data_IF_443050092936
#
_entry.id   IF_443050092936
#
_cell.length_a   1.000
_cell.length_b   1.000
_cell.length_c   1.000
_cell.angle_alpha   90.00
_cell.angle_beta   90.00
_cell.angle_gamma   90.00
#
_symmetry.space_group_name_H-M   'P 1'
#
loop_
_entity.id
_entity.type
_entity.pdbx_description
1 polymer ?
#
# COMPACT_ATOMS: atom_id res chain seq x y z
N UNK A 1 -35.82 -21.53 13.53
CA UNK A 1 -34.39 -20.70 14.24
C UNK A 1 -33.22 -22.05 14.11
N UNK A 2 -33.12 -22.86 13.50
CA UNK A 2 -31.67 -23.20 12.48
C UNK A 2 -30.95 -22.46 11.67
N UNK A 3 -31.74 -22.08 10.81
CA UNK A 3 -31.53 -22.02 9.01
C UNK A 3 -30.50 -20.46 9.74
N UNK A 4 -31.58 -19.33 10.07
CA UNK A 4 -30.37 -18.36 10.21
C UNK A 4 -28.99 -18.32 10.88
N UNK A 5 -28.71 -19.40 11.93
CA UNK A 5 -27.62 -20.01 12.70
C UNK A 5 -26.68 -20.42 11.46
N UNK A 6 -27.23 -21.14 10.64
CA UNK A 6 -26.53 -22.16 9.32
C UNK A 6 -26.08 -21.04 8.53
N UNK A 7 -26.89 -19.90 8.02
CA UNK A 7 -26.55 -18.28 7.53
C UNK A 7 -25.03 -18.25 8.33
N UNK A 8 -25.40 -17.68 9.53
CA UNK A 8 -23.99 -16.70 10.09
C UNK A 8 -22.75 -17.80 10.00
N UNK A 9 -23.30 -19.21 10.46
CA UNK A 9 -21.93 -20.09 9.87
C UNK A 9 -21.25 -20.04 8.93
N UNK A 10 -21.87 -19.67 7.82
CA UNK A 10 -21.81 -19.83 6.85
C UNK A 10 -20.42 -18.46 6.04
N UNK A 11 -21.53 -17.69 6.46
CA UNK A 11 -20.90 -16.17 6.29
C UNK A 11 -19.39 -16.10 7.65
N UNK A 12 -19.82 -16.42 8.62
CA UNK A 12 -18.29 -16.37 9.14
C UNK A 12 -17.22 -17.83 8.55
N UNK A 13 -17.42 -18.61 8.07
CA UNK A 13 -16.58 -19.46 7.96
C UNK A 13 -15.45 -18.51 6.43
N UNK A 14 -16.60 -18.04 5.80
CA UNK A 14 -16.18 -17.44 4.61
C UNK A 14 -15.63 -16.30 4.61
N UNK A 15 -16.04 -15.09 5.75
CA UNK A 15 -14.89 -14.21 6.40
C UNK A 15 -13.31 -15.02 7.04
N UNK A 16 -13.30 -15.89 7.80
CA UNK A 16 -12.48 -16.83 8.32
C UNK A 16 -11.27 -17.07 6.75
N UNK A 17 -12.21 -17.77 6.09
CA UNK A 17 -11.46 -18.08 4.65
C UNK A 17 -10.46 -16.90 3.90
N UNK A 18 -11.65 -15.72 4.03
CA UNK A 18 -11.03 -14.77 3.29
C UNK A 18 -9.38 -14.16 3.95
N UNK A 19 -9.58 -14.11 5.44
CA UNK A 19 -8.62 -13.86 6.25
C UNK A 19 -7.44 -14.35 5.96
N UNK A 20 -7.60 -16.24 6.17
CA UNK A 20 -6.43 -16.64 5.79
C UNK A 20 -6.03 -16.70 4.20
N UNK A 21 -6.69 -16.37 3.34
CA UNK A 21 -6.26 -16.10 1.85
C UNK A 21 -5.28 -14.82 2.16
N UNK A 22 -5.31 -13.99 2.37
CA UNK A 22 -4.67 -12.37 2.63
C UNK A 22 -3.22 -13.33 3.48
N UNK A 23 -3.50 -13.52 4.48
CA UNK A 23 -2.15 -14.26 5.51
C UNK A 23 -1.54 -15.08 4.36
N UNK A 24 -1.89 -16.13 3.90
CA UNK A 24 -0.98 -16.81 3.31
C UNK A 24 -0.75 -16.42 2.01
N UNK A 25 -1.18 -15.37 1.13
CA UNK A 25 -0.51 -14.38 0.22
C UNK A 25 0.52 -13.81 0.57
N UNK A 26 0.32 -12.90 2.21
CA UNK A 26 1.53 -12.27 2.40
C UNK A 26 2.54 -12.97 3.25
N UNK A 27 2.56 -13.89 3.92
CA UNK A 27 3.26 -15.10 3.97
C UNK A 27 3.74 -15.19 2.76
N UNK A 28 3.58 -16.05 1.98
CA UNK A 28 4.09 -16.34 0.54
C UNK A 28 5.22 -15.56 0.08
N UNK A 29 4.85 -13.91 0.01
CA UNK A 29 5.34 -12.55 -0.93
C UNK A 29 6.62 -12.18 0.38
N UNK A 30 6.69 -12.61 1.71
CA UNK A 30 8.05 -12.48 2.04
C UNK A 30 8.98 -13.72 1.40
N UNK A 31 9.02 -14.70 0.69
CA UNK A 31 9.76 -15.62 0.13
C UNK A 31 9.80 -15.61 -0.97
N UNK A 32 8.67 -15.20 -1.73
CA UNK A 32 8.57 -15.53 -2.97
C UNK A 32 8.02 -14.01 -3.36
N UNK A 33 8.64 -13.35 -4.97
CA UNK A 33 8.48 -12.04 -5.33
C UNK A 33 7.09 -11.92 -6.01
N UNK A 34 6.26 -10.70 -5.48
CA UNK A 34 4.96 -10.95 -6.98
C UNK A 34 5.17 -10.47 -7.61
N UNK A 35 4.05 -10.83 -9.07
CA UNK A 35 4.70 -10.70 -10.53
C UNK A 35 3.99 -9.39 -10.99
N UNK A 36 2.87 -8.95 -10.27
CA UNK A 36 2.98 -7.63 -10.40
C UNK A 36 2.47 -7.00 -9.13
N UNK A 37 2.21 -5.87 -8.90
CA UNK A 37 1.87 -4.56 -8.30
C UNK A 37 0.37 -4.18 -7.91
N UNK A 38 -0.28 -3.68 -7.10
CA UNK A 38 -1.55 -2.45 -7.37
C UNK A 38 -1.00 -1.37 -8.14
N UNK A 39 -0.59 -1.13 -8.12
CA UNK A 39 0.05 0.34 -8.85
C UNK A 39 0.68 0.31 -10.34
N UNK A 40 1.31 -0.95 -10.65
CA UNK A 40 1.88 -1.24 -11.93
C UNK A 40 0.31 -1.89 -12.60
N UNK A 41 -0.43 -2.06 -11.74
CA UNK A 41 -1.79 -2.61 -13.04
C UNK A 41 -2.93 -1.73 -13.02
N UNK A 42 -2.86 -0.47 -12.05
CA UNK A 42 -3.49 0.52 -12.54
C UNK A 42 -2.76 1.47 -13.29
N UNK A 43 -1.85 1.69 -13.48
CA UNK A 43 -0.58 2.41 -14.13
C UNK A 43 -0.81 2.06 -15.67
N UNK A 44 -0.79 0.43 -15.59
CA UNK A 44 -0.99 0.04 -17.28
C UNK A 44 -2.36 0.00 -17.80
N UNK A 45 -3.59 0.64 -16.53
CA UNK A 45 -5.02 0.44 -16.98
C UNK A 45 -4.48 2.15 -17.72
N UNK A 46 -4.42 2.41 -17.10
CA UNK A 46 -4.08 4.15 -17.39
C UNK A 46 -3.17 4.83 -18.33
N UNK A 47 -2.35 4.02 -18.78
CA UNK A 47 -1.43 4.26 -19.85
C UNK A 47 -1.72 3.47 -21.34
N UNK A 48 -2.06 2.34 -21.13
CA UNK A 48 -2.57 1.54 -22.29
C UNK A 48 -3.97 1.35 -22.28
N UNK A 49 -5.08 1.48 -21.48
CA UNK A 49 -6.30 1.81 -22.07
C UNK A 49 -6.63 0.14 -22.70
N UNK A 50 -6.91 0.53 -24.24
CA UNK A 50 -7.61 -1.31 -25.29
C UNK A 50 -6.72 -1.28 -25.78
N UNK A 51 -5.37 -1.20 -25.79
CA UNK A 51 -4.30 -1.80 -26.72
C UNK A 51 -3.77 -3.23 -26.36
N UNK A 52 -3.79 -3.76 -27.35
CA UNK A 52 -4.00 -5.32 -26.89
C UNK A 52 -2.67 -6.05 -26.70
N UNK A 53 -1.47 -4.96 -26.96
CA UNK A 53 -0.22 -4.91 -26.79
C UNK A 53 0.58 -4.42 -25.66
N UNK A 54 0.49 -4.52 -24.76
CA UNK A 54 1.25 -3.43 -23.66
C UNK A 54 1.88 -4.44 -22.09
N UNK A 55 3.01 -4.64 -22.68
CA UNK A 55 3.80 -5.66 -21.55
C UNK A 55 4.13 -4.41 -20.34
N UNK A 56 4.22 -5.10 -19.28
CA UNK A 56 5.19 -4.22 -17.94
C UNK A 56 6.48 -5.15 -18.33
N UNK A 57 7.70 -4.19 -18.07
CA UNK A 57 8.86 -4.82 -17.90
C UNK A 57 9.21 -4.82 -16.40
N UNK A 58 9.22 -5.50 -16.00
CA UNK A 58 9.53 -5.96 -13.96
C UNK A 58 10.44 -6.44 -14.29
N UNK A 59 11.95 -6.53 -13.76
CA UNK A 59 12.94 -7.30 -12.93
C UNK A 59 12.77 -7.09 -11.38
N UNK A 60 12.80 -8.38 -11.08
CA UNK A 60 13.58 -8.53 -9.19
C UNK A 60 14.87 -7.95 -9.09
N UNK A 61 15.48 -7.51 -8.68
CA UNK A 61 16.94 -7.46 -8.33
C UNK A 61 17.21 -6.81 -6.87
N UNK A 62 18.09 -7.83 -6.57
CA UNK A 62 18.50 -8.42 -4.81
C UNK A 62 18.98 -6.49 -4.73
N UNK A 63 18.87 -6.24 -3.33
CA UNK A 63 18.97 -4.52 -2.93
C UNK A 63 20.59 -4.80 -2.64
N UNK A 64 20.99 -5.48 -2.38
CA UNK A 64 22.87 -5.48 -2.13
C UNK A 64 23.35 -4.71 -3.81
N UNK A 65 22.52 -5.01 -4.83
CA UNK A 65 22.64 -4.72 -6.26
C UNK A 65 22.70 -3.69 -7.02
N UNK A 66 21.92 -3.21 -5.81
CA UNK A 66 20.97 -1.50 -6.22
C UNK A 66 22.41 -0.27 -5.67
N UNK A 67 22.74 0.32 -6.47
CA UNK A 67 24.08 1.43 -6.22
C UNK A 67 23.53 2.05 -4.94
N UNK A 68 24.26 2.41 -4.02
CA UNK A 68 23.85 3.40 -2.69
C UNK A 68 23.48 4.78 -3.20
N UNK A 69 24.16 5.31 -3.94
CA UNK A 69 23.47 6.51 -4.64
C UNK A 69 22.53 6.89 -5.22
N UNK A 70 21.82 5.52 -6.00
CA UNK A 70 20.65 5.64 -6.59
C UNK A 70 19.30 5.33 -5.36
N UNK A 71 20.12 4.28 -4.39
CA UNK A 71 18.74 4.94 -3.12
C UNK A 71 18.76 5.85 -2.08
N UNK A 72 19.80 6.71 -2.29
CA UNK A 72 19.66 8.22 -1.88
C UNK A 72 19.31 9.41 -2.68
N UNK A 73 18.85 9.02 -4.30
CA UNK A 73 18.16 10.03 -4.97
C UNK A 73 16.82 9.07 -4.93
N UNK A 74 16.58 8.34 -4.60
CA UNK A 74 14.94 7.48 -4.63
C UNK A 74 14.58 8.39 -3.07
N UNK A 75 15.06 8.27 -2.23
CA UNK A 75 15.17 8.50 -1.16
C UNK A 75 14.83 10.02 -0.23
N UNK A 76 15.38 11.10 -1.42
CA UNK A 76 15.16 12.50 -1.30
C UNK A 76 14.25 12.89 -2.08
N UNK A 77 14.00 12.14 -3.44
CA UNK A 77 12.48 12.65 -4.15
C UNK A 77 11.50 12.15 -3.82
N UNK A 78 11.03 11.19 -2.92
CA UNK A 78 10.30 10.48 -2.44
C UNK A 78 9.24 10.81 -1.01
N UNK A 79 10.91 10.87 0.00
CA UNK A 79 10.47 11.05 1.09
C UNK A 79 11.93 11.54 2.27
N UNK A 80 12.17 12.36 1.87
CA UNK A 80 13.60 12.56 2.55
C UNK A 80 13.75 12.16 4.02
N UNK A 81 12.37 12.00 4.59
CA UNK A 81 12.06 11.95 6.31
C UNK A 81 11.89 10.78 6.55
N UNK A 82 11.69 9.63 5.37
CA UNK A 82 10.98 7.81 6.42
C UNK A 82 11.92 7.45 7.16
N UNK A 83 13.16 7.39 7.22
CA UNK A 83 13.88 7.31 8.58
C UNK A 83 13.94 7.28 9.84
N UNK A 84 13.54 8.70 9.56
CA UNK A 84 13.11 9.59 11.04
C UNK A 84 11.91 9.17 11.66
N UNK A 85 11.21 8.47 10.93
CA UNK A 85 9.71 7.99 11.63
C UNK A 85 9.34 6.37 11.55
N UNK A 86 8.98 6.06 12.89
CA UNK A 86 8.62 4.54 12.37
C UNK A 86 7.07 4.21 11.47
N UNK A 87 7.33 5.16 10.32
CA UNK A 87 6.26 5.19 9.42
C UNK A 87 4.78 5.92 9.06
N UNK A 88 5.00 6.22 10.88
CA UNK A 88 3.63 6.93 11.08
C UNK A 88 3.95 8.71 11.87
N UNK A 89 3.61 9.41 11.13
CA UNK A 89 3.81 10.92 11.78
C UNK A 89 3.26 11.38 12.88
N UNK A 90 2.82 11.03 14.08
CA UNK A 90 1.47 11.12 14.98
C UNK A 90 1.54 12.67 15.33
N UNK A 91 2.92 13.07 15.68
CA UNK A 91 3.02 14.33 16.07
C UNK A 91 2.61 15.56 15.12
N UNK A 92 2.73 15.09 13.29
CA UNK A 92 2.57 15.85 12.37
C UNK A 92 1.22 15.80 11.81
N UNK A 93 0.69 14.99 12.06
CA UNK A 93 -1.12 15.08 11.82
C UNK A 93 -1.74 15.37 13.16
N UNK A 94 -1.22 15.11 14.70
CA UNK A 94 -1.69 16.34 15.46
C UNK A 94 -1.47 17.93 15.15
N UNK A 95 -0.21 17.79 14.58
CA UNK A 95 -0.05 19.72 14.20
C UNK A 95 -0.93 19.93 13.09
N UNK A 96 -0.94 18.97 12.40
CA UNK A 96 -1.99 19.54 10.89
C UNK A 96 -3.58 19.64 11.58
N UNK A 97 -3.82 19.04 12.12
CA UNK A 97 -5.12 18.36 13.46
C UNK A 97 -5.51 19.75 13.61
N UNK A 98 -4.65 20.18 14.62
CA UNK A 98 -4.46 21.90 15.58
C UNK A 98 -4.63 22.90 14.65
N UNK A 99 -4.25 22.61 13.53
CA UNK A 99 -3.90 23.41 12.41
C UNK A 99 -5.16 24.26 11.66
N UNK A 100 -5.74 23.14 11.52
CA UNK A 100 -6.78 23.12 10.62
C UNK A 100 -8.36 23.06 11.73
N UNK A 101 -7.90 22.88 12.93
CA UNK A 101 -9.33 23.57 13.81
C UNK A 101 -8.87 24.98 14.06
N UNK A 102 -7.84 25.53 14.32
CA UNK A 102 -7.78 27.42 14.61
C UNK A 102 -7.62 27.62 12.38
N UNK A 103 -8.10 26.99 11.84
CA UNK A 103 -7.83 27.90 10.35
C UNK A 103 -9.32 27.50 9.85
N UNK A 104 -10.23 26.95 10.55
CA UNK A 104 -12.03 26.76 9.87
C UNK A 104 -11.88 25.69 8.96
N UNK A 105 -13.13 25.88 8.14
CA UNK A 105 -13.83 24.98 7.38
C UNK A 105 -12.48 24.48 6.21
N UNK A 106 -11.70 25.68 6.37
CA UNK A 106 -10.20 24.75 5.02
C UNK A 106 -9.44 24.27 5.62
N UNK A 107 -8.82 22.70 5.10
CA UNK A 107 -7.78 21.78 5.19
C UNK A 107 -7.11 22.69 4.56
N UNK A 108 -5.98 22.82 5.11
CA UNK A 108 -4.24 23.79 4.67
C UNK A 108 -3.26 22.99 4.51
N UNK A 109 -3.50 21.97 5.43
CA UNK A 109 -2.33 20.41 5.12
C UNK A 109 -3.38 19.28 5.55
N UNK A 110 -2.36 18.14 4.58
CA UNK A 110 -2.71 16.89 4.60
C UNK A 110 -1.82 16.43 5.36
N UNK A 111 -1.70 15.61 6.73
CA UNK A 111 -1.13 15.17 7.56
C UNK A 111 -0.06 13.71 6.75
N UNK A 112 0.16 13.32 5.71
CA UNK A 112 0.12 11.84 4.71
C UNK A 112 1.36 12.14 4.08
N UNK A 113 2.33 11.29 5.17
CA UNK A 113 3.33 10.76 4.40
C UNK A 113 3.05 9.54 3.65
#
# INVERSE_FOLDING_TARGET
MSWAMYFLKCMAWGVVGLQLYFVIQIGLWAFINPSSTAFQRAERWRICHLSLTCPIQHRWVPYAQISNDLKRAILVSEDDIFFKHNGVRIDDMQKAWERNQKGGNKVVRGGST
#
